data_IF_840866128252
#
_entry.id   IF_840866128252
#
_cell.length_a   1.000
_cell.length_b   1.000
_cell.length_c   1.000
_cell.angle_alpha   90.00
_cell.angle_beta   90.00
_cell.angle_gamma   90.00
#
_symmetry.space_group_name_H-M   'P 1'
#
loop_
_entity.id
_entity.type
_entity.pdbx_description
1 polymer ?
#
# COMPACT_ATOMS: atom_id res chain seq x y z
N UNK A 1 -7.21 -6.47 -10.13
CA UNK A 1 -5.89 -6.81 -9.26
C UNK A 1 -5.71 -5.41 -8.31
N UNK A 2 -6.14 -5.18 -6.90
CA UNK A 2 -5.75 -4.02 -6.00
C UNK A 2 -4.27 -4.35 -5.78
N UNK A 3 -3.69 -2.71 -6.00
CA UNK A 3 -1.79 -3.01 -5.28
C UNK A 3 -2.15 -1.52 -4.42
N UNK A 4 -1.26 -2.43 -3.37
CA UNK A 4 -1.06 -1.47 -2.06
C UNK A 4 0.38 -1.42 -2.17
N UNK A 5 1.16 -0.34 -2.06
CA UNK A 5 2.72 -0.35 -1.67
C UNK A 5 2.96 0.35 -0.47
N UNK A 6 3.53 -0.49 0.22
CA UNK A 6 4.41 0.47 1.37
C UNK A 6 5.62 0.93 0.89
N UNK A 7 5.92 2.46 1.05
CA UNK A 7 7.00 3.20 0.83
C UNK A 7 7.41 4.47 1.79
N UNK A 8 8.82 4.35 2.22
CA UNK A 8 9.08 5.67 3.20
C UNK A 8 10.91 5.67 2.32
N UNK A 9 11.05 7.00 2.45
CA UNK A 9 12.52 7.29 2.49
C UNK A 9 13.16 6.44 3.40
N UNK A 10 12.89 6.67 4.83
CA UNK A 10 13.61 5.93 5.97
C UNK A 10 12.99 4.67 6.41
N UNK A 11 14.34 4.05 6.78
CA UNK A 11 14.72 2.63 7.10
C UNK A 11 14.08 2.35 8.81
N UNK A 12 13.44 0.92 9.27
CA UNK A 12 12.90 1.54 10.59
C UNK A 12 11.79 1.60 10.75
N UNK A 13 11.25 2.43 9.29
CA UNK A 13 9.76 2.58 9.81
C UNK A 13 8.44 1.41 10.01
N UNK A 14 8.89 0.45 9.78
CA UNK A 14 8.17 -1.13 9.79
C UNK A 14 7.41 -1.51 8.26
N UNK A 15 7.90 -0.68 7.44
CA UNK A 15 7.30 -1.30 6.20
C UNK A 15 6.73 -2.82 6.07
N UNK A 16 8.10 -3.76 6.34
CA UNK A 16 7.96 -5.20 6.38
C UNK A 16 6.88 -5.87 7.23
N UNK A 17 7.13 -5.17 8.21
CA UNK A 17 6.19 -5.38 9.36
C UNK A 17 4.35 -5.52 9.22
N UNK A 18 4.16 -4.39 8.31
CA UNK A 18 3.17 -3.66 7.81
C UNK A 18 2.52 -4.59 6.53
N UNK A 19 3.61 -4.63 6.09
CA UNK A 19 3.21 -4.84 4.77
C UNK A 19 2.43 -6.72 5.34
N UNK A 20 3.25 -7.78 6.23
CA UNK A 20 2.90 -8.56 6.95
C UNK A 20 1.78 -9.08 7.19
N UNK A 21 1.67 -8.05 8.54
CA UNK A 21 -0.02 -8.14 8.96
C UNK A 21 -0.99 -7.48 8.20
N UNK A 22 -0.86 -6.60 7.31
CA UNK A 22 -1.81 -6.58 6.07
C UNK A 22 -2.34 -7.71 5.42
N UNK A 23 -1.03 -8.48 4.75
CA UNK A 23 -1.46 -9.14 3.94
C UNK A 23 -2.52 -10.65 4.47
N UNK A 24 -1.96 -10.98 5.72
CA UNK A 24 -2.89 -11.82 6.85
C UNK A 24 -4.51 -11.21 6.80
N UNK A 25 -4.27 -9.65 7.55
CA UNK A 25 -5.75 -9.38 7.96
C UNK A 25 -6.65 -9.32 5.93
N UNK A 26 -5.87 -9.06 5.06
CA UNK A 26 -6.56 -9.19 3.83
C UNK A 26 -7.20 -10.72 3.34
N UNK A 27 -6.24 -11.45 3.80
CA UNK A 27 -6.58 -13.08 3.28
C UNK A 27 -7.59 -13.84 4.42
N UNK A 28 -7.45 -13.07 5.91
CA UNK A 28 -8.42 -13.57 6.75
C UNK A 28 -9.96 -12.74 5.77
N UNK A 29 -9.65 -11.71 5.30
CA UNK A 29 -10.94 -11.24 4.72
C UNK A 29 -11.23 -11.43 3.13
N UNK A 30 -10.75 -12.67 2.82
CA UNK A 30 -10.93 -13.75 1.50
C UNK A 30 -10.54 -13.35 0.06
N UNK A 31 -9.95 -12.16 0.42
CA UNK A 31 -7.90 -11.52 -0.36
C UNK A 31 -7.50 -13.65 -0.72
N UNK A 32 -7.13 -12.69 -2.15
CA UNK A 32 -6.26 -14.24 -2.31
C UNK A 32 -5.21 -12.98 -2.54
N UNK A 33 -4.00 -12.77 -1.71
CA UNK A 33 -3.01 -12.18 -1.67
C UNK A 33 -1.81 -12.72 -2.16
N UNK A 34 -0.65 -11.90 -2.79
CA UNK A 34 0.49 -11.98 -2.76
C UNK A 34 1.58 -10.72 -2.42
N UNK A 35 2.35 -10.83 -1.92
CA UNK A 35 3.61 -9.87 -1.36
C UNK A 35 4.99 -9.98 -2.04
N UNK A 36 4.93 -8.84 -2.31
CA UNK A 36 6.28 -8.28 -3.73
C UNK A 36 7.32 -7.73 -2.80
N UNK A 37 8.31 -8.26 -2.67
CA UNK A 37 9.55 -7.39 -2.22
C UNK A 37 10.28 -6.84 -2.97
N UNK A 38 10.83 -5.84 -2.76
CA UNK A 38 11.91 -5.05 -3.70
C UNK A 38 13.20 -4.50 -2.64
N UNK A 39 12.94 -5.02 -2.13
CA UNK A 39 14.19 -4.85 -0.88
C UNK A 39 15.31 -5.28 -0.60
N UNK A 40 16.27 -5.62 -1.14
CA UNK A 40 17.52 -6.15 -1.05
C UNK A 40 17.56 -7.07 0.21
N UNK A 41 17.28 -6.22 1.14
CA UNK A 41 17.17 -7.09 2.57
C UNK A 41 16.64 -7.63 2.73
N UNK A 42 15.46 -8.53 1.88
CA UNK A 42 14.88 -10.25 1.73
C UNK A 42 14.04 -9.82 2.92
N UNK A 43 13.72 -8.98 3.80
CA UNK A 43 12.88 -9.18 4.99
C UNK A 43 11.91 -9.70 5.02
N UNK A 44 11.09 -9.96 4.01
CA UNK A 44 10.04 -10.74 4.21
C UNK A 44 9.86 -12.18 2.96
N UNK A 45 11.21 -12.13 2.49
CA UNK A 45 11.60 -13.39 2.11
C UNK A 45 12.06 -14.24 3.25
N UNK A 46 12.97 -13.65 3.75
CA UNK A 46 13.64 -13.99 4.91
C UNK A 46 12.11 -14.94 6.24
N UNK A 47 11.37 -14.07 6.60
CA UNK A 47 9.93 -14.57 7.37
C UNK A 47 9.77 -15.58 6.46
N UNK A 48 8.95 -15.27 5.47
CA UNK A 48 8.99 -16.88 4.72
C UNK A 48 9.09 -17.99 5.02
N UNK A 49 10.77 -17.66 5.07
CA UNK A 49 11.54 -19.07 5.13
C UNK A 49 11.40 -19.96 6.45
N UNK A 50 11.09 -19.02 7.52
CA UNK A 50 10.69 -19.08 8.92
C UNK A 50 8.77 -19.78 9.21
N UNK A 51 8.05 -19.90 8.05
CA UNK A 51 6.72 -19.44 8.31
C UNK A 51 6.67 -21.37 7.60
N UNK A 52 5.52 -21.94 8.80
CA UNK A 52 5.19 -23.38 8.50
C UNK A 52 3.79 -23.18 7.67
N UNK A 53 3.43 -21.93 7.20
CA UNK A 53 1.93 -21.97 6.04
C UNK A 53 2.81 -21.36 5.02
N UNK A 54 2.60 -22.00 3.85
CA UNK A 54 3.07 -21.66 2.27
C UNK A 54 2.40 -20.34 1.86
N UNK A 55 0.90 -19.64 2.46
CA UNK A 55 0.51 -18.55 1.91
C UNK A 55 0.49 -17.51 3.30
N UNK A 56 0.39 -16.17 3.42
CA UNK A 56 0.58 -16.03 1.11
C UNK A 56 2.37 -15.85 1.04
N UNK A 57 2.52 -16.26 0.03
CA UNK A 57 3.55 -16.39 -1.19
C UNK A 57 4.66 -15.13 -1.01
N UNK A 58 5.67 -15.45 -1.21
CA UNK A 58 6.20 -13.58 -0.90
C UNK A 58 7.05 -13.99 -2.44
N UNK A 59 7.88 -12.96 -3.20
CA UNK A 59 8.73 -12.89 -4.57
C UNK A 59 9.15 -11.81 -4.59
N UNK A 60 10.71 -11.91 -5.07
CA UNK A 60 11.28 -10.95 -5.32
C UNK A 60 11.30 -10.28 -6.26
N UNK A 61 10.94 -9.04 -6.58
CA UNK A 61 11.39 -8.74 -7.98
C UNK A 61 12.21 -6.96 -7.70
N UNK A 62 13.47 -6.98 -7.87
CA UNK A 62 14.07 -5.83 -7.54
C UNK A 62 14.30 -5.16 -9.33
N UNK A 63 14.21 -5.31 -10.05
CA UNK A 63 14.16 -4.98 -11.18
C UNK A 63 12.69 -3.66 -11.27
N UNK A 64 12.77 -2.57 -11.77
CA UNK A 64 11.97 -1.63 -11.63
C UNK A 64 11.16 -2.29 -12.97
N UNK A 65 11.67 -2.85 -14.04
CA UNK A 65 11.09 -3.23 -15.55
C UNK A 65 10.28 -4.02 -15.69
N UNK A 66 10.22 -5.35 -14.53
CA UNK A 66 9.77 -6.22 -13.78
C UNK A 66 8.59 -6.38 -13.22
N UNK A 67 8.38 -4.97 -12.82
CA UNK A 67 7.05 -5.15 -11.61
C UNK A 67 6.10 -5.24 -12.55
N UNK A 68 5.96 -4.28 -13.78
CA UNK A 68 4.27 -4.07 -14.12
C UNK A 68 3.98 -5.39 -15.23
N UNK A 69 4.89 -6.18 -15.61
CA UNK A 69 4.88 -7.50 -15.90
C UNK A 69 4.28 -8.21 -14.64
N UNK A 70 4.69 -8.79 -13.67
CA UNK A 70 4.96 -9.48 -12.52
C UNK A 70 3.07 -9.03 -12.08
N UNK A 71 2.72 -7.69 -12.35
CA UNK A 71 1.37 -7.23 -11.35
C UNK A 71 0.53 -7.97 -12.45
N UNK A 72 0.63 -7.63 -13.81
CA UNK A 72 0.06 -8.63 -14.86
C UNK A 72 -0.38 -10.13 -14.83
N UNK A 73 0.48 -10.69 -14.76
CA UNK A 73 0.75 -12.32 -14.48
C UNK A 73 0.07 -12.44 -13.30
N UNK A 74 -0.14 -11.70 -12.14
CA UNK A 74 -0.62 -12.25 -10.91
C UNK A 74 -2.51 -11.84 -10.98
N UNK A 75 -2.68 -10.56 -11.50
CA UNK A 75 -3.67 -10.52 -12.19
C UNK A 75 -4.94 -11.72 -12.99
N UNK A 76 -3.75 -12.23 -14.10
CA UNK A 76 -4.17 -13.19 -14.41
C UNK A 76 -4.18 -14.29 -14.20
N UNK A 77 -3.21 -14.51 -12.93
CA UNK A 77 -3.56 -15.30 -12.41
C UNK A 77 -4.29 -15.61 -10.89
N UNK A 78 -5.63 -15.06 -11.12
CA UNK A 78 -6.39 -14.63 -9.84
C UNK A 78 -5.84 -14.24 -8.85
N UNK A 79 -4.88 -13.62 -8.83
CA UNK A 79 -4.41 -12.92 -7.43
C UNK A 79 -5.78 -11.23 -6.95
N UNK A 80 -6.26 -11.10 -5.65
CA UNK A 80 -7.06 -10.01 -5.87
C UNK A 80 -6.57 -9.11 -5.53
N UNK A 81 -5.11 -9.13 -4.67
CA UNK A 81 -4.45 -8.34 -4.04
C UNK A 81 -3.08 -8.17 -3.54
N UNK A 82 -2.21 -7.52 -4.54
CA UNK A 82 -1.02 -6.81 -4.41
C UNK A 82 -0.30 -6.22 -3.22
N UNK A 83 0.41 -6.75 -2.12
CA UNK A 83 1.32 -5.84 -1.67
C UNK A 83 2.63 -5.71 -1.57
N UNK A 84 3.03 -4.85 -1.95
CA UNK A 84 4.50 -4.33 -2.31
C UNK A 84 5.25 -3.85 -1.13
N UNK A 85 6.31 -4.32 -0.73
CA UNK A 85 7.26 -3.65 0.22
C UNK A 85 8.31 -3.25 -0.38
N UNK A 86 8.85 -2.23 -0.24
CA UNK A 86 9.89 -1.53 -0.67
C UNK A 86 11.25 -1.36 0.13
N UNK A 87 12.38 -0.94 -0.39
CA UNK A 87 13.70 -0.55 0.19
C UNK A 87 13.17 0.84 1.10
N UNK A 88 13.76 0.90 2.34
CA UNK A 88 14.44 2.44 2.45
C UNK A 88 15.05 3.17 1.15
N UNK A 89 15.03 4.12 0.85
CA UNK A 89 14.73 5.30 -0.24
C UNK A 89 13.71 4.85 -1.37
N UNK A 90 14.05 6.02 -2.12
CA UNK A 90 13.82 6.27 -3.40
C UNK A 90 14.19 5.50 -4.57
N UNK A 91 14.46 3.95 -4.87
CA UNK A 91 15.10 3.41 -5.84
C UNK A 91 14.28 3.69 -7.01
N UNK A 92 14.54 3.20 -8.40
CA UNK A 92 13.77 2.82 -9.54
C UNK A 92 12.88 1.87 -9.46
N UNK A 93 12.88 0.66 -8.38
CA UNK A 93 11.68 -0.32 -8.46
C UNK A 93 11.14 0.49 -7.65
N UNK A 94 11.37 0.79 -6.03
CA UNK A 94 10.33 1.97 -5.32
C UNK A 94 9.47 2.86 -6.10
N UNK A 95 9.97 3.34 -7.00
CA UNK A 95 9.21 4.75 -7.79
C UNK A 95 8.49 3.82 -9.10
N UNK A 96 8.76 2.66 -9.39
CA UNK A 96 7.93 1.73 -10.19
C UNK A 96 6.89 1.20 -9.37
N UNK A 97 7.28 1.08 -8.07
CA UNK A 97 6.03 0.18 -7.55
C UNK A 97 4.75 1.36 -6.99
N UNK A 98 5.17 2.66 -6.39
CA UNK A 98 4.19 3.94 -6.64
C UNK A 98 3.48 3.87 -7.57
N UNK A 99 4.07 3.81 -8.66
CA UNK A 99 3.49 4.62 -10.47
C UNK A 99 2.30 3.12 -10.89
N UNK A 100 2.35 2.01 -9.72
CA UNK A 100 1.59 1.01 -10.51
C UNK A 100 0.47 0.76 -9.02
N UNK A 101 0.70 1.72 -7.93
CA UNK A 101 -0.34 1.62 -6.66
C UNK A 101 -1.75 2.14 -6.99
N UNK A 102 -2.47 1.22 -6.21
CA UNK A 102 -4.06 1.78 -5.78
C UNK A 102 -3.81 2.53 -4.84
N UNK A 103 -3.39 1.95 -3.76
CA UNK A 103 -2.90 2.91 -2.84
C UNK A 103 -1.74 3.12 -2.35
N UNK A 104 -0.52 4.14 -2.08
CA UNK A 104 0.68 3.95 -1.63
C UNK A 104 0.60 4.83 0.18
N UNK A 105 0.62 3.39 0.83
CA UNK A 105 0.80 3.98 2.22
C UNK A 105 2.57 4.52 2.88
N UNK A 106 2.11 4.97 3.66
CA UNK A 106 3.75 6.05 4.28
C UNK A 106 3.41 5.88 5.46
N UNK A 107 4.61 4.96 6.00
CA UNK A 107 4.89 4.80 7.64
C UNK A 107 5.83 5.71 7.97
N UNK A 108 5.79 6.19 8.51
CA UNK A 108 6.76 6.94 9.86
C UNK A 108 6.22 7.07 11.27
N UNK A 109 7.34 7.01 11.97
CA UNK A 109 7.41 7.21 13.68
C UNK A 109 6.67 8.18 13.62
N UNK A 110 6.69 8.74 15.33
CA UNK A 110 6.49 10.13 15.56
C UNK A 110 7.74 11.17 15.91
N UNK A 111 8.84 11.13 14.64
CA UNK A 111 9.73 12.00 15.14
C UNK A 111 9.84 12.90 14.37
N UNK A 112 10.60 13.87 14.11
CA UNK A 112 11.08 14.76 13.45
C UNK A 112 11.59 14.53 11.91
N UNK A 113 12.62 13.43 11.91
CA UNK A 113 13.25 12.71 11.06
C UNK A 113 12.76 12.24 10.12
N UNK A 114 11.76 11.01 10.87
CA UNK A 114 10.87 10.48 10.22
C UNK A 114 9.89 10.73 9.06
N UNK A 115 8.97 12.06 9.63
CA UNK A 115 8.31 13.13 9.05
C UNK A 115 8.68 13.46 7.89
N UNK A 116 9.74 14.40 8.19
CA UNK A 116 10.71 14.95 7.33
C UNK A 116 10.81 13.74 5.45
N UNK A 117 11.36 12.69 6.27
CA UNK A 117 11.20 12.06 5.27
C UNK A 117 10.47 11.39 4.23
N UNK A 118 9.24 11.72 4.84
CA UNK A 118 7.51 11.28 4.09
C UNK A 118 7.68 12.41 2.78
N UNK A 119 7.90 13.36 3.00
CA UNK A 119 8.22 14.51 1.79
C UNK A 119 8.45 13.69 0.57
N UNK A 120 9.80 13.15 0.39
CA UNK A 120 9.76 12.51 -0.66
C UNK A 120 8.99 11.65 -1.65
N UNK A 121 8.61 10.58 -0.68
CA UNK A 121 7.59 9.57 -1.28
C UNK A 121 6.64 9.98 -1.59
N UNK A 122 5.96 11.41 -0.59
CA UNK A 122 4.80 11.68 -1.19
C UNK A 122 4.62 12.80 -2.82
N UNK A 123 5.82 13.35 -2.64
CA UNK A 123 6.15 14.19 -3.99
C UNK A 123 6.16 13.28 -5.09
N UNK A 124 6.53 11.69 -5.08
CA UNK A 124 6.23 10.88 -5.58
C UNK A 124 4.71 10.52 -6.24
N UNK A 125 4.51 10.11 -4.94
CA UNK A 125 3.08 9.86 -5.03
C UNK A 125 2.22 10.71 -5.96
N UNK A 126 2.43 12.13 -5.97
CA UNK A 126 1.41 13.38 -6.45
C UNK A 126 1.80 13.35 -7.62
N UNK A 127 3.21 13.01 -7.93
CA UNK A 127 3.45 13.13 -9.15
C UNK A 127 3.13 11.74 -10.14
N UNK A 128 2.86 10.67 -9.81
CA UNK A 128 2.27 9.97 -10.50
C UNK A 128 0.59 10.09 -10.36
N UNK A 129 0.05 11.07 -9.85
CA UNK A 129 -1.63 10.86 -9.48
C UNK A 129 -2.20 9.57 -8.25
N UNK A 130 -1.56 9.65 -7.74
CA UNK A 130 -1.51 8.31 -7.13
C UNK A 130 -2.09 8.27 -5.84
N UNK A 131 -3.39 7.80 -5.10
CA UNK A 131 -3.74 7.71 -3.35
C UNK A 131 -2.74 7.32 -2.50
N UNK A 132 -2.45 7.98 -1.55
CA UNK A 132 -1.84 7.68 -0.92
C UNK A 132 -2.10 7.73 0.81
N UNK A 133 -1.67 7.24 1.56
CA UNK A 133 -2.24 7.60 3.27
C UNK A 133 -0.99 7.69 3.80
N UNK A 134 -0.74 8.47 4.76
CA UNK A 134 0.35 8.10 5.94
C UNK A 134 0.03 7.36 7.31
N UNK A 135 1.07 6.44 7.73
CA UNK A 135 0.63 5.20 8.93
C UNK A 135 1.36 5.82 9.94
N UNK A 136 1.04 6.75 10.91
CA UNK A 136 1.78 6.51 12.24
C UNK A 136 1.87 5.22 12.81
N UNK A 137 3.10 4.84 12.57
CA UNK A 137 3.82 3.37 12.96
C UNK A 137 4.89 3.41 14.26
N UNK A 138 5.00 2.51 15.23
CA UNK A 138 5.71 2.17 16.50
C UNK A 138 5.51 3.74 17.35
N UNK A 139 4.60 3.95 17.28
CA UNK A 139 3.85 5.00 18.09
C UNK A 139 3.98 4.72 19.91
N UNK A 140 4.61 5.81 20.79
CA UNK A 140 3.80 5.23 22.34
C UNK A 140 2.79 5.49 22.32
N UNK A 141 2.15 4.72 23.61
CA UNK A 141 0.77 4.59 23.80
C UNK A 141 0.32 6.45 24.21
N UNK A 142 1.02 7.02 24.56
CA UNK A 142 0.63 8.63 24.82
C UNK A 142 1.85 9.18 24.54
N UNK A 143 1.30 10.77 24.06
CA UNK A 143 2.17 11.77 24.32
C UNK A 143 1.45 12.95 23.58
N UNK A 144 2.37 14.14 23.34
CA UNK A 144 2.03 15.44 22.58
C UNK A 144 2.74 15.09 21.09
N UNK A 145 3.97 13.88 21.38
CA UNK A 145 4.71 14.04 19.91
C UNK A 145 3.71 12.70 18.60
N UNK A 146 2.45 12.73 19.02
CA UNK A 146 1.35 11.98 18.27
C UNK A 146 1.06 13.28 17.35
N UNK A 147 0.20 13.97 18.16
CA UNK A 147 -0.34 14.74 17.90
C UNK A 147 0.25 16.01 16.85
N UNK A 148 1.39 16.45 17.38
CA UNK A 148 2.29 16.93 16.39
C UNK A 148 2.76 16.43 15.49
N UNK A 149 3.21 15.12 14.84
CA UNK A 149 3.45 14.10 13.81
C UNK A 149 1.99 14.25 12.95
N UNK A 150 0.76 13.83 13.51
CA UNK A 150 -0.33 14.09 12.98
C UNK A 150 -0.57 15.51 12.30
N UNK A 151 -0.67 16.64 13.05
CA UNK A 151 -0.76 17.59 12.51
C UNK A 151 0.06 18.20 11.31
N UNK A 152 1.65 17.33 11.33
CA UNK A 152 2.45 17.91 10.14
C UNK A 152 2.41 17.35 9.18
N UNK A 153 1.80 16.18 9.27
CA UNK A 153 1.57 15.34 8.13
C UNK A 153 -0.08 15.92 7.36
N UNK A 154 -0.54 16.19 7.93
CA UNK A 154 -2.03 16.70 7.49
C UNK A 154 -1.39 18.12 6.96
N UNK A 155 -0.46 18.90 7.45
CA UNK A 155 -0.18 20.24 6.67
C UNK A 155 0.17 19.56 5.34
N UNK A 156 1.37 18.84 5.35
CA UNK A 156 2.47 18.28 4.53
C UNK A 156 1.38 18.12 3.02
N UNK A 157 0.23 17.38 3.50
CA UNK A 157 -0.57 16.73 2.59
C UNK A 157 -1.50 17.72 1.73
N UNK A 158 -1.54 18.81 2.86
CA UNK A 158 -2.73 20.11 2.20
C UNK A 158 -4.26 19.06 2.33
N UNK A 159 -4.49 18.55 2.40
CA UNK A 159 -5.57 17.57 2.83
C UNK A 159 -6.04 17.21 4.37
N UNK A 160 -7.17 17.08 4.52
CA UNK A 160 -8.09 16.74 5.53
C UNK A 160 -6.87 15.41 6.22
N UNK A 161 -6.52 15.82 7.43
CA UNK A 161 -5.78 14.46 8.12
C UNK A 161 -6.71 13.21 8.19
N UNK A 162 -8.19 13.14 8.24
CA UNK A 162 -8.87 12.14 8.47
C UNK A 162 -8.87 11.38 6.80
N UNK A 163 -8.85 12.12 6.38
CA UNK A 163 -8.42 11.27 4.42
C UNK A 163 -7.00 10.63 4.55
N UNK A 164 -6.07 11.46 4.72
CA UNK A 164 -4.50 10.91 4.42
C UNK A 164 -4.08 10.16 5.61
N UNK A 165 -4.64 10.04 6.80
CA UNK A 165 -4.06 9.56 7.63
C UNK A 165 -4.79 8.32 8.32
N UNK A 166 -3.90 7.27 7.87
CA UNK A 166 -4.72 5.78 8.37
C UNK A 166 -4.91 5.52 9.94
N UNK A 167 -5.74 4.68 10.08
CA UNK A 167 -6.54 4.74 11.69
C UNK A 167 -6.12 3.12 11.41
N UNK A 168 -6.11 2.52 12.98
CA UNK A 168 -5.64 3.26 14.11
C UNK A 168 -3.75 3.54 13.97
N UNK A 169 -3.70 4.49 14.68
CA UNK A 169 -2.16 4.62 14.81
C UNK A 169 -1.54 3.03 15.26
N UNK A 170 -0.41 3.03 14.55
CA UNK A 170 -0.05 1.54 15.01
C UNK A 170 1.29 1.81 16.72
N UNK A 171 0.56 1.03 17.80
CA UNK A 171 1.64 0.74 18.96
C UNK A 171 2.88 0.78 19.03
N UNK A 172 4.12 0.67 19.31
CA UNK A 172 5.18 -0.21 19.08
C UNK A 172 4.90 -0.97 20.61
N UNK A 173 4.96 -2.38 19.86
CA UNK A 173 4.75 -3.10 20.95
C UNK A 173 6.03 -4.42 20.39
N UNK A 174 6.29 -5.28 21.22
CA UNK A 174 7.16 -6.65 20.89
C UNK A 174 6.63 -7.69 20.14
N UNK A 175 5.40 -8.00 20.31
CA UNK A 175 4.44 -9.04 19.50
C UNK A 175 4.68 -8.95 18.01
N UNK A 176 4.99 -7.41 17.56
CA UNK A 176 5.45 -7.17 16.10
C UNK A 176 6.68 -7.97 15.76
N UNK A 177 7.92 -7.90 16.94
CA UNK A 177 9.13 -8.47 16.63
C UNK A 177 9.23 -9.97 16.05
N UNK A 178 8.14 -10.11 17.74
CA UNK A 178 8.65 -11.70 18.33
C UNK A 178 7.54 -12.79 17.23
N UNK A 179 6.71 -11.91 16.69
CA UNK A 179 5.57 -13.03 15.35
C UNK A 179 6.81 -12.92 13.98
N UNK A 180 7.26 -11.31 13.81
CA UNK A 180 8.47 -12.15 12.34
C UNK A 180 9.42 -12.82 13.16
N UNK A 181 9.89 -12.99 14.36
CA UNK A 181 11.14 -13.88 14.94
C UNK A 181 10.47 -15.07 14.41
N UNK A 182 9.50 -15.34 14.77
CA UNK A 182 8.57 -16.52 14.58
C UNK A 182 7.72 -17.19 13.15
N UNK A 183 8.20 -16.57 11.98
CA UNK A 183 7.89 -16.54 10.80
C UNK A 183 5.79 -16.08 10.92
N UNK A 184 5.76 -15.38 11.33
CA UNK A 184 4.39 -15.58 12.04
C UNK A 184 3.76 -13.47 11.77
N UNK A 185 2.46 -13.74 11.33
CA UNK A 185 1.88 -12.39 11.77
C UNK A 185 1.50 -12.45 13.16
N UNK A 186 1.53 -10.86 13.64
CA UNK A 186 0.64 -10.65 14.57
C UNK A 186 -0.25 -10.75 14.84
N UNK A 187 -1.26 -11.37 14.18
CA UNK A 187 -2.86 -11.69 14.26
C UNK A 187 -2.59 -13.36 14.52
N UNK A 188 -1.56 -13.61 14.27
CA UNK A 188 -1.39 -15.44 14.37
C UNK A 188 -0.82 -15.69 15.43
N UNK A 189 0.41 -14.85 15.85
CA UNK A 189 1.10 -14.73 17.13
C UNK A 189 0.33 -14.48 18.51
N UNK A 190 -0.33 -13.26 18.29
CA UNK A 190 -0.95 -12.90 19.51
C UNK A 190 -2.59 -12.11 19.04
N UNK A 191 -3.39 -13.62 18.36
CA UNK A 191 -4.53 -13.10 17.83
C UNK A 191 -5.80 -12.51 18.36
N UNK A 192 -5.60 -12.47 20.17
CA UNK A 192 -6.32 -11.71 20.91
C UNK A 192 -5.59 -10.43 21.36
N UNK A 193 -4.70 -10.21 20.92
CA UNK A 193 -3.86 -8.83 21.46
C UNK A 193 -3.85 -7.28 20.58
N UNK A 194 -3.72 -6.61 21.58
CA UNK A 194 -4.16 -5.11 21.28
C UNK A 194 -2.75 -4.77 19.80
N UNK A 195 -2.16 -5.81 19.46
CA UNK A 195 -1.05 -5.26 18.04
C UNK A 195 -2.02 -6.10 17.17
N UNK A 196 -2.48 -7.21 17.13
CA UNK A 196 -3.94 -7.91 15.90
C UNK A 196 -5.02 -6.87 16.19
N UNK A 197 -5.63 -6.64 17.06
CA UNK A 197 -6.45 -5.84 16.95
C UNK A 197 -6.34 -4.57 15.93
N UNK A 198 -4.99 -3.36 16.61
CA UNK A 198 -4.83 -2.01 15.56
C UNK A 198 -4.48 -2.89 14.07
N UNK A 199 -3.86 -3.53 13.70
CA UNK A 199 -3.48 -4.36 12.13
C UNK A 199 -5.17 -5.13 11.40
N UNK A 200 -5.71 -5.79 12.15
CA UNK A 200 -7.11 -5.30 11.82
C UNK A 200 -8.46 -4.30 11.56
N UNK A 201 -7.73 -3.37 12.27
CA UNK A 201 -8.66 -1.98 12.40
C UNK A 201 -7.87 -1.11 10.96
N UNK A 202 -6.96 -1.03 10.71
CA UNK A 202 -5.82 -0.68 9.88
C UNK A 202 -6.29 -1.21 8.35
N UNK A 203 -6.25 -2.88 8.43
CA UNK A 203 -7.23 -3.16 7.68
C UNK A 203 -8.24 -3.03 6.72
N UNK A 204 -9.07 -2.77 8.15
CA UNK A 204 -10.43 -2.24 7.73
C UNK A 204 -10.32 -0.80 7.44
N UNK A 205 -10.02 0.22 7.74
CA UNK A 205 -9.39 1.34 7.09
C UNK A 205 -9.13 1.78 5.78
N UNK A 206 -8.27 0.54 5.01
CA UNK A 206 -7.45 0.35 4.14
C UNK A 206 -8.06 -0.16 3.25
N UNK A 207 -8.94 -1.00 3.40
CA UNK A 207 -10.47 -1.63 2.58
C UNK A 207 -11.15 -0.28 2.05
N UNK A 208 -11.83 -0.24 2.97
CA UNK A 208 -12.67 1.04 3.19
C UNK A 208 -11.99 2.32 2.37
N UNK A 209 -10.96 3.07 2.48
CA UNK A 209 -10.03 3.67 1.25
C UNK A 209 -9.99 3.57 -0.09
N UNK A 210 -9.54 2.13 -0.47
CA UNK A 210 -9.72 1.10 -1.94
C UNK A 210 -10.63 1.39 -2.59
N UNK A 211 -11.83 0.81 -1.33
CA UNK A 211 -13.41 0.48 -2.31
C UNK A 211 -14.16 2.12 -2.53
N UNK A 212 -13.85 3.03 -1.60
CA UNK A 212 -14.33 4.13 -1.92
C UNK A 212 -13.99 4.95 -3.05
N UNK A 213 -12.53 4.60 -3.46
CA UNK A 213 -12.38 5.11 -4.77
C UNK A 213 -12.50 4.26 -6.08
N UNK A 214 -12.91 3.15 -6.15
CA UNK A 214 -13.47 1.93 -7.07
C UNK A 214 -14.41 2.87 -7.39
N UNK A 215 -15.22 3.41 -6.08
CA UNK A 215 -16.79 3.62 -6.45
C UNK A 215 -16.69 4.62 -7.21
N UNK A 216 -16.14 5.83 -6.63
CA UNK A 216 -15.84 6.97 -7.54
C UNK A 216 -15.74 6.72 -8.85
N UNK A 217 -14.35 5.84 -8.97
CA UNK A 217 -13.93 5.99 -10.37
C UNK A 217 -15.12 5.29 -11.52
N UNK A 218 -15.91 4.34 -10.75
CA UNK A 218 -17.31 4.17 -11.50
C UNK A 218 -18.34 4.93 -11.95
N UNK A 219 -18.24 6.15 -10.70
CA UNK A 219 -19.26 7.10 -10.88
C UNK A 219 -18.58 8.13 -11.85
N UNK A 220 -17.35 8.38 -11.68
CA UNK A 220 -16.68 9.12 -13.13
C UNK A 220 -17.07 8.75 -14.28
N UNK A 221 -16.62 7.31 -14.65
CA UNK A 221 -17.11 6.54 -15.36
C UNK A 221 -18.57 6.75 -16.34
N UNK A 222 -19.42 6.73 -15.58
CA UNK A 222 -20.37 6.59 -15.59
C UNK A 222 -21.12 8.05 -15.81
N UNK A 223 -21.04 9.33 -15.58
CA UNK A 223 -20.62 10.68 -15.82
C UNK A 223 -20.01 11.27 -16.90
N UNK A 224 -19.49 10.54 -17.53
CA UNK A 224 -18.73 10.88 -18.66
C UNK A 224 -19.34 10.07 -19.74
N UNK A 225 -19.99 9.27 -19.62
CA UNK A 225 -20.72 8.04 -20.63
C UNK A 225 -21.85 9.10 -21.31
N UNK A 226 -21.89 9.40 -22.65
CA UNK A 226 -23.48 9.65 -23.27
C UNK A 226 -24.12 9.25 -23.00
N UNK A 227 -24.50 8.22 -22.72
CA UNK A 227 -25.78 7.26 -22.73
C UNK A 227 -25.91 6.88 -20.98
N UNK A 228 -26.92 6.64 -20.77
CA UNK A 228 -27.41 6.29 -19.14
C UNK A 228 -27.76 5.26 -19.72
N UNK A 229 -26.79 4.41 -18.71
CA UNK A 229 -26.99 2.76 -19.00
C UNK A 229 -28.41 2.37 -18.68
N UNK A 230 -29.43 2.11 -19.54
CA UNK A 230 -29.99 1.52 -19.03
C UNK A 230 -30.76 -0.29 -18.79
N UNK A 231 -30.99 -0.28 -16.92
CA UNK A 231 -30.67 -2.03 -17.14
C UNK A 231 -32.32 -2.34 -17.79
N UNK A 232 -31.96 -3.23 -18.64
CA UNK A 232 -32.54 -3.85 -19.94
C UNK A 232 -32.00 -4.72 -20.14
N UNK A 233 -32.81 -6.28 -19.71
CA UNK A 233 -32.22 -7.23 -20.27
C UNK A 233 -32.71 -7.51 -21.63
N UNK A 234 -31.06 -7.41 -22.74
CA UNK A 234 -31.17 -8.05 -23.69
C UNK A 234 -29.92 -8.43 -24.33
N UNK A 235 -29.34 -9.45 -24.80
CA UNK A 235 -27.99 -9.61 -25.43
C UNK A 235 -27.74 -8.88 -26.34
N UNK A 236 -26.88 -8.43 -26.56
CA UNK A 236 -26.09 -7.32 -27.84
C UNK A 236 -25.11 -7.95 -28.48
N UNK A 237 -25.05 -8.31 -29.48
CA UNK A 237 -23.77 -8.80 -30.49
C UNK A 237 -22.47 -8.06 -30.07
N UNK A 238 -21.35 -8.80 -30.05
CA UNK A 238 -20.27 -8.32 -30.39
C UNK A 238 -20.11 -7.83 -31.45
N UNK A 239 -19.96 -5.86 -31.91
CA UNK A 239 -19.20 -5.67 -32.84
C UNK A 239 -18.97 -3.93 -32.42
N UNK A 240 -17.72 -4.03 -32.40
CA UNK A 240 -16.96 -2.24 -32.51
C UNK A 240 -16.45 -1.62 -30.75
N UNK A 241 -15.70 -1.94 -30.12
CA UNK A 241 -15.25 -1.40 -29.32
C UNK A 241 -13.42 -1.14 -29.84
N UNK A 242 -12.84 -0.43 -31.40
CA UNK A 242 -11.57 -0.21 -31.51
C UNK A 242 -11.39 1.65 -30.53
N UNK A 243 -11.05 1.41 -29.39
CA UNK A 243 -10.77 3.12 -28.53
C UNK A 243 -9.55 3.06 -28.88
N UNK A 244 -9.21 3.87 -29.01
CA UNK A 244 -7.72 4.71 -29.54
C UNK A 244 -7.26 5.03 -28.14
N UNK A 245 -5.74 4.47 -28.03
CA UNK A 245 -4.92 4.03 -26.46
C UNK A 245 -4.07 5.42 -27.72
N UNK A 246 -4.02 7.00 -27.17
CA UNK A 246 -3.54 8.22 -27.09
C UNK A 246 -2.19 8.16 -26.53
N UNK A 247 -1.03 8.57 -26.83
CA UNK A 247 0.46 8.28 -25.97
C UNK A 247 0.36 9.14 -25.01
N UNK A 248 0.38 9.28 -23.92
CA UNK A 248 1.09 10.72 -23.09
C UNK A 248 2.58 10.25 -23.10
N UNK A 249 3.19 11.95 -23.58
CA UNK A 249 4.43 11.77 -23.20
C UNK A 249 5.21 11.41 -21.81
N UNK A 250 6.90 10.79 -22.37
CA UNK A 250 7.36 10.30 -21.94
C UNK A 250 8.40 11.13 -21.13
N UNK A 251 7.67 12.08 -20.43
CA UNK A 251 8.19 12.90 -19.51
C UNK A 251 8.36 12.86 -18.44
N UNK A 252 8.94 12.28 -17.55
CA UNK A 252 8.90 11.53 -15.64
C UNK A 252 9.43 13.12 -15.35
N UNK A 253 9.12 13.63 -14.10
CA UNK A 253 9.49 14.91 -13.49
C UNK A 253 11.08 14.46 -12.75
N UNK A 254 11.08 15.93 -12.57
CA UNK A 254 13.14 15.49 -12.52
C UNK A 254 13.35 15.72 -11.07
N UNK A 255 13.93 14.73 -10.57
CA UNK A 255 14.04 13.67 -9.02
C UNK A 255 15.32 14.14 -8.05
N UNK A 256 16.55 15.19 -9.10
CA UNK A 256 17.65 15.56 -8.56
C UNK A 256 17.13 16.10 -7.07
N UNK A 257 16.17 16.69 -6.25
CA UNK A 257 15.93 17.86 -5.21
C UNK A 257 15.74 16.53 -4.15
N UNK A 258 15.73 15.25 -4.31
CA UNK A 258 15.13 13.91 -3.24
C UNK A 258 16.37 12.89 -3.14
N UNK A 259 17.79 13.13 -3.77
CA UNK A 259 18.69 12.49 -3.67
C UNK A 259 19.89 12.79 -2.41
#
# INVERSE_FOLDING_TARGET
>A
MLTIVLATQKGGSGKSTLAIGLALAATQAGHTVRLIETDPQATLTNWQTRRDFAEPLVEGVYDAAAIEPRLEALAEGGVTLTIIDTAGGLSAATTAAIRHADLCMIPARPSVADIEATACTLAVARAWNKPFAFILNQTPIRGARIGNAASTLGNAAALDLADVLAQPMIVMRNDHQDALAAGLAVSEYAPTGKSAAEIGELWRWTAAKLNGRIAAEIADVQAESPFPIMFGEQPMREEQAEIHLASLPDSGPNWDACL
#
